data_IF_946931665821
#
_entry.id   IF_946931665821
#
_cell.length_a   1.000
_cell.length_b   1.000
_cell.length_c   1.000
_cell.angle_alpha   90.00
_cell.angle_beta   90.00
_cell.angle_gamma   90.00
#
_symmetry.space_group_name_H-M   'P 1'
#
loop_
_entity.id
_entity.type
_entity.pdbx_description
1 polymer ?
#
# COMPACT_ATOMS: atom_id res chain seq x y z
N UNK A 1 -13.20 4.89 4.99
CA UNK A 1 -12.34 3.90 4.56
C UNK A 1 -12.75 3.10 3.31
N UNK A 2 -12.37 2.75 2.62
CA UNK A 2 -13.25 1.82 1.52
C UNK A 2 -12.98 0.31 1.77
N UNK A 3 -14.31 -0.60 1.50
CA UNK A 3 -13.65 -2.00 1.50
C UNK A 3 -12.92 -2.74 1.09
N UNK A 4 -12.25 -1.91 -0.38
CA UNK A 4 -10.68 -2.54 -0.76
C UNK A 4 -9.62 -2.31 0.05
N UNK A 5 -9.01 -1.13 0.53
CA UNK A 5 -8.22 -1.14 1.83
C UNK A 5 -8.26 -1.39 2.33
N UNK A 6 -9.56 -2.29 3.35
CA UNK A 6 -9.74 -2.74 4.54
C UNK A 6 -9.33 -4.04 4.42
N UNK A 7 -9.67 -4.69 3.52
CA UNK A 7 -9.88 -6.31 2.54
C UNK A 7 -8.03 -6.42 2.55
N UNK A 8 -7.48 -5.16 2.16
CA UNK A 8 -5.79 -5.81 2.02
C UNK A 8 -5.29 -5.49 3.30
N UNK A 9 -5.26 -4.29 3.82
CA UNK A 9 -4.70 -4.37 5.20
C UNK A 9 -5.17 -6.25 6.25
N UNK A 10 -6.16 -6.33 6.17
CA UNK A 10 -6.91 -7.51 6.50
C UNK A 10 -5.93 -8.89 5.93
N UNK A 11 -5.02 -9.19 4.56
CA UNK A 11 -4.88 -10.12 4.22
C UNK A 11 -3.44 -9.76 4.58
N UNK A 12 -2.83 -8.62 4.61
CA UNK A 12 -1.73 -8.49 4.95
C UNK A 12 -1.32 -6.58 6.06
N UNK A 13 -1.63 -7.67 7.35
CA UNK A 13 -1.25 -6.91 8.76
C UNK A 13 0.07 -6.09 9.20
N UNK A 14 1.49 -6.39 8.64
CA UNK A 14 2.79 -5.98 8.36
C UNK A 14 3.11 -5.40 7.61
N UNK A 15 3.41 -4.03 8.33
CA UNK A 15 4.08 -2.95 7.37
C UNK A 15 5.57 -3.42 7.04
N UNK A 16 6.40 -4.31 7.25
CA UNK A 16 7.45 -4.77 6.96
C UNK A 16 8.06 -4.28 5.55
N UNK A 17 7.33 -4.72 4.61
CA UNK A 17 7.36 -4.65 3.05
C UNK A 17 6.94 -3.68 1.76
N UNK A 18 6.76 -2.19 2.48
CA UNK A 18 6.63 -0.98 1.89
C UNK A 18 7.55 -0.33 0.79
N UNK A 19 8.59 -1.15 1.58
CA UNK A 19 9.55 -0.42 0.29
C UNK A 19 9.03 -0.80 -0.93
N UNK A 20 8.32 -0.27 -2.12
CA UNK A 20 7.98 -0.36 -3.27
C UNK A 20 9.56 0.24 -3.94
N UNK A 21 10.71 -1.00 -4.04
CA UNK A 21 11.84 -0.31 -4.64
C UNK A 21 11.87 -1.80 -5.59
N UNK A 22 11.48 -2.93 -5.64
CA UNK A 22 11.60 -4.05 -5.92
C UNK A 22 10.52 -4.70 -6.01
N UNK A 23 10.11 -5.36 -7.10
CA UNK A 23 9.30 -6.31 -7.59
C UNK A 23 9.69 -7.48 -7.07
N UNK A 24 10.72 -7.49 -6.25
CA UNK A 24 10.88 -8.94 -5.26
C UNK A 24 10.13 -9.14 -4.17
N UNK A 25 9.03 -8.33 -3.71
CA UNK A 25 8.17 -8.87 -3.11
C UNK A 25 6.62 -9.32 -3.74
N UNK A 26 6.01 -10.11 -3.16
CA UNK A 26 4.98 -10.61 -3.17
C UNK A 26 4.51 -10.25 -4.27
N UNK A 27 3.99 -10.86 -5.66
CA UNK A 27 3.51 -10.37 -6.70
C UNK A 27 1.76 -10.41 -6.49
N UNK A 28 1.45 -10.95 -6.14
CA UNK A 28 -0.17 -10.62 -5.54
C UNK A 28 -0.50 -10.04 -4.62
N UNK A 29 0.64 -9.54 -4.11
CA UNK A 29 0.29 -8.52 -3.16
C UNK A 29 0.54 -6.91 -4.17
N UNK A 30 1.46 -6.71 -4.72
CA UNK A 30 2.08 -5.75 -5.78
C UNK A 30 0.30 -5.49 -6.96
N UNK A 31 -0.03 -6.81 -7.22
CA UNK A 31 -1.36 -6.93 -7.74
C UNK A 31 -2.25 -6.14 -7.46
N UNK A 32 -2.72 -6.28 -5.98
CA UNK A 32 -3.73 -6.07 -4.74
C UNK A 32 -3.68 -4.76 -4.70
N UNK A 33 -2.77 -3.87 -4.86
CA UNK A 33 -2.33 -2.76 -4.50
C UNK A 33 -2.23 -1.99 -5.91
N UNK A 34 -1.91 -2.30 -6.65
CA UNK A 34 -2.57 -1.48 -8.54
C UNK A 34 -4.11 -1.45 -8.38
N UNK A 35 -4.63 -2.37 -8.00
CA UNK A 35 -6.50 -2.64 -8.02
C UNK A 35 -6.96 -1.34 -7.63
N UNK A 36 -6.04 -0.79 -6.03
CA UNK A 36 -6.44 0.47 -5.19
C UNK A 36 -6.63 1.51 -6.08
N UNK A 37 -7.45 2.72 -5.63
CA UNK A 37 -7.10 3.59 -6.33
C UNK A 37 -6.08 4.75 -5.83
N UNK A 38 -5.50 5.47 -5.73
CA UNK A 38 -4.55 6.29 -5.39
C UNK A 38 -5.18 7.29 -3.66
N UNK A 39 -5.98 7.23 -3.83
CA UNK A 39 -6.84 7.66 -1.84
C UNK A 39 -6.75 6.50 -1.47
N UNK A 40 -7.09 5.05 -2.04
CA UNK A 40 -6.89 3.66 -1.14
C UNK A 40 -5.66 3.50 -0.90
N UNK A 41 -4.62 3.49 -1.67
CA UNK A 41 -3.54 3.30 -2.03
C UNK A 41 -2.94 4.11 -0.79
N UNK A 42 -2.58 5.36 -1.06
CA UNK A 42 -2.29 6.53 0.02
C UNK A 42 -3.06 6.32 1.55
N UNK A 43 -4.28 5.97 1.46
CA UNK A 43 -4.58 5.30 3.10
C UNK A 43 -3.80 4.01 3.58
N UNK A 44 -3.37 3.29 2.89
CA UNK A 44 -3.14 2.12 3.68
C UNK A 44 -1.82 2.21 3.57
N UNK A 45 -0.61 2.94 2.79
CA UNK A 45 0.72 3.67 3.25
C UNK A 45 0.21 4.43 4.68
N UNK A 46 -0.61 5.34 4.84
CA UNK A 46 -0.65 5.53 5.74
C UNK A 46 -0.70 4.54 7.04
N UNK A 47 -1.50 3.63 6.86
CA UNK A 47 -1.61 2.84 8.14
C UNK A 47 -0.73 1.35 8.74
N UNK A 48 0.19 1.77 7.41
CA UNK A 48 1.38 1.12 7.48
C UNK A 48 2.47 2.09 8.27
N UNK A 49 2.08 3.36 8.23
CA UNK A 49 3.07 4.09 9.45
C UNK A 49 3.91 4.40 8.12
N UNK A 50 3.92 4.65 6.91
CA UNK A 50 4.72 5.50 5.55
C UNK A 50 4.08 7.09 6.37
N UNK A 51 5.06 8.00 6.02
CA UNK A 51 5.10 9.26 6.20
C UNK A 51 4.57 10.27 4.89
N UNK A 52 3.70 11.16 5.08
CA UNK A 52 3.41 12.28 4.13
C UNK A 52 3.85 12.28 2.79
N UNK A 53 5.29 12.25 3.20
CA UNK A 53 6.67 12.53 1.99
C UNK A 53 6.95 11.53 1.34
N UNK A 54 6.88 10.21 1.76
CA UNK A 54 7.17 8.81 1.12
C UNK A 54 5.87 8.68 0.22
N UNK A 55 4.81 8.97 0.89
CA UNK A 55 3.82 8.76 0.13
C UNK A 55 3.72 9.80 -1.12
N UNK A 56 4.11 11.00 -0.98
CA UNK A 56 4.22 12.01 -1.83
C UNK A 56 5.63 11.47 -3.27
N UNK A 57 6.79 10.95 -2.83
CA UNK A 57 7.29 10.85 -3.85
C UNK A 57 6.94 9.78 -4.35
N UNK A 58 5.70 8.31 -3.99
CA UNK A 58 5.37 7.88 -4.49
C UNK A 58 3.98 8.04 -5.83
N UNK A 59 3.59 8.76 -5.37
CA UNK A 59 2.38 9.43 -6.24
C UNK A 59 2.18 10.56 -6.77
N UNK A 60 3.74 11.61 -6.19
CA UNK A 60 3.72 12.83 -7.29
C UNK A 60 4.81 12.16 -9.08
#
# INVERSE_FOLDING_TARGET
>A
MTKRAEAYLKKYPKSEYLFIEDQEGDPERARLFHELTDEEAKYVLRKQGATEKEIAIAFD
#
